data_IF_546397894289
#
_entry.id   IF_546397894289
#
_cell.length_a   1.000
_cell.length_b   1.000
_cell.length_c   1.000
_cell.angle_alpha   90.00
_cell.angle_beta   90.00
_cell.angle_gamma   90.00
#
_symmetry.space_group_name_H-M   'P 1'
#
loop_
_entity.id
_entity.type
_entity.pdbx_description
1 polymer ?
#
# COMPACT_ATOMS: atom_id res chain seq x y z
N UNK A 1 10.81 -8.19 3.14
CA UNK A 1 9.54 -9.11 4.03
C UNK A 1 10.58 -10.28 4.88
N UNK A 2 10.21 -10.18 5.86
CA UNK A 2 10.54 -11.55 6.96
C UNK A 2 9.17 -12.45 6.46
N UNK A 3 9.89 -13.70 6.55
CA UNK A 3 8.09 -15.17 6.35
C UNK A 3 7.92 -14.69 7.30
N UNK A 4 7.55 -14.52 8.13
CA UNK A 4 6.84 -14.08 9.55
C UNK A 4 5.83 -12.89 9.42
N UNK A 5 6.45 -11.51 8.87
CA UNK A 5 5.95 -10.84 8.04
C UNK A 5 4.75 -10.56 7.11
N UNK A 6 5.40 -11.61 6.31
CA UNK A 6 4.49 -12.03 5.33
C UNK A 6 3.13 -13.41 5.30
N UNK A 7 3.70 -14.09 6.93
CA UNK A 7 2.45 -14.94 7.65
C UNK A 7 1.45 -14.02 8.02
N UNK A 8 1.65 -12.88 8.66
CA UNK A 8 1.02 -11.70 8.78
C UNK A 8 0.07 -11.17 8.27
N UNK A 9 0.81 -10.67 7.01
CA UNK A 9 0.03 -10.12 5.85
C UNK A 9 -1.13 -11.32 5.34
N UNK A 10 -0.66 -12.10 5.08
CA UNK A 10 -1.89 -13.10 4.38
C UNK A 10 -2.61 -13.53 5.48
N UNK A 11 -2.67 -13.40 6.83
CA UNK A 11 -3.94 -13.94 8.04
C UNK A 11 -4.96 -12.16 7.44
N UNK A 12 -3.89 -11.45 7.57
CA UNK A 12 -4.96 -9.87 7.25
C UNK A 12 -5.51 -9.76 6.09
N UNK A 13 -5.12 -10.49 4.78
CA UNK A 13 -5.79 -10.51 3.84
C UNK A 13 -6.88 -11.47 3.94
N UNK A 14 -7.00 -12.81 4.98
CA UNK A 14 -7.61 -13.42 4.70
C UNK A 14 -9.50 -13.18 5.76
N UNK A 15 -9.06 -12.22 6.61
CA UNK A 15 -9.95 -11.19 7.53
C UNK A 15 -10.41 -10.70 6.79
N UNK A 16 -9.92 -9.55 6.00
CA UNK A 16 -10.09 -8.50 5.46
C UNK A 16 -11.10 -9.13 4.06
N UNK A 17 -10.44 -9.80 3.19
CA UNK A 17 -11.59 -10.81 2.85
C UNK A 17 -12.94 -11.24 3.10
N UNK A 18 -12.83 -12.24 4.15
CA UNK A 18 -14.08 -12.55 4.81
C UNK A 18 -15.13 -11.56 5.24
N UNK A 19 -14.13 -10.75 5.95
CA UNK A 19 -15.42 -9.37 6.53
C UNK A 19 -16.10 -8.58 5.21
N UNK A 20 -15.49 -8.69 4.34
CA UNK A 20 -15.64 -7.58 3.31
C UNK A 20 -17.11 -8.57 2.57
N UNK A 21 -16.86 -9.73 2.68
CA UNK A 21 -17.38 -10.86 1.86
C UNK A 21 -18.94 -10.76 2.27
N UNK A 22 -19.00 -10.73 3.79
CA UNK A 22 -20.39 -11.01 4.56
C UNK A 22 -20.83 -9.89 4.50
N UNK A 23 -20.27 -8.61 4.76
CA UNK A 23 -20.58 -7.49 4.40
C UNK A 23 -21.45 -6.69 3.06
N UNK A 24 -20.91 -6.94 1.86
CA UNK A 24 -21.24 -7.01 0.63
C UNK A 24 -22.46 -8.06 0.33
N UNK A 25 -22.38 -9.05 0.89
CA UNK A 25 -23.25 -10.23 0.95
C UNK A 25 -25.15 -9.95 1.56
N UNK A 26 -24.91 -9.32 2.32
CA UNK A 26 -25.67 -8.85 3.09
C UNK A 26 -26.35 -7.95 2.92
N UNK A 27 -25.49 -6.61 2.59
CA UNK A 27 -25.62 -5.30 1.61
C UNK A 27 -26.39 -5.76 0.31
N UNK A 28 -26.32 -6.36 -0.69
CA UNK A 28 -26.69 -6.98 -1.60
C UNK A 28 -28.18 -7.69 -1.59
N UNK A 29 -28.04 -8.61 -0.46
CA UNK A 29 -29.17 -9.32 -0.46
C UNK A 29 -29.13 -10.81 -1.06
N UNK A 30 -27.95 -11.01 -0.87
CA UNK A 30 -27.59 -12.51 -1.49
C UNK A 30 -25.98 -12.46 -1.95
N UNK A 31 -26.01 -13.91 -2.49
CA UNK A 31 -24.05 -13.96 -2.72
C UNK A 31 -24.10 -13.88 -4.36
N UNK A 32 -24.92 -14.05 -4.84
CA UNK A 32 -25.25 -14.01 -6.57
C UNK A 32 -24.96 -12.24 -6.86
N UNK A 33 -25.83 -11.67 -6.36
CA UNK A 33 -25.95 -10.26 -6.24
C UNK A 33 -25.09 -9.56 -6.31
N UNK A 34 -24.20 -9.81 -5.16
CA UNK A 34 -22.89 -9.03 -4.26
C UNK A 34 -21.74 -9.25 -5.14
N UNK A 35 -21.71 -10.69 -6.05
CA UNK A 35 -20.49 -11.56 -7.08
C UNK A 35 -20.59 -10.43 -8.28
N UNK A 36 -21.78 -10.36 -8.92
CA UNK A 36 -22.11 -9.33 -10.02
C UNK A 36 -21.96 -8.10 -9.95
N UNK A 37 -22.54 -7.45 -8.59
CA UNK A 37 -22.29 -6.07 -8.62
C UNK A 37 -20.64 -5.95 -8.08
N UNK A 38 -19.99 -6.64 -7.47
CA UNK A 38 -18.35 -6.11 -7.11
C UNK A 38 -17.59 -6.39 -8.20
N UNK A 39 -18.10 -7.01 -9.86
CA UNK A 39 -17.73 -7.64 -10.68
C UNK A 39 -17.79 -6.01 -11.71
N UNK A 40 -19.02 -5.80 -11.86
CA UNK A 40 -19.63 -4.53 -12.39
C UNK A 40 -19.39 -3.08 -12.09
N UNK A 41 -19.15 -3.05 -10.99
CA UNK A 41 -18.96 -1.87 -10.30
C UNK A 41 -18.92 -1.88 -8.53
N UNK A 42 -17.07 -1.79 -8.39
CA UNK A 42 -16.62 -2.18 -6.96
C UNK A 42 -17.23 -0.96 -6.29
N UNK A 43 -17.49 0.13 -6.90
CA UNK A 43 -17.50 1.42 -5.98
C UNK A 43 -18.79 1.65 -6.04
N UNK A 44 -20.34 0.91 -6.83
CA UNK A 44 -21.28 0.78 -6.77
C UNK A 44 -21.95 0.62 -5.10
N UNK A 45 -22.85 1.03 -5.35
CA UNK A 45 -24.05 0.82 -3.85
C UNK A 45 -24.03 -0.58 -3.41
N UNK A 46 -23.92 -0.81 -2.18
CA UNK A 46 -23.38 -1.61 -1.15
C UNK A 46 -22.24 -2.50 -1.01
N UNK A 47 -22.06 -2.06 -2.43
CA UNK A 47 -20.29 -2.48 -1.69
C UNK A 47 -19.17 -1.26 -1.66
N UNK A 48 -18.99 -0.57 -1.93
CA UNK A 48 -17.74 1.03 -1.34
C UNK A 48 -16.73 0.05 -1.29
N UNK A 49 -15.57 -0.51 -2.14
CA UNK A 49 -14.76 -0.86 -1.69
C UNK A 49 -13.39 0.10 -1.44
N UNK A 50 -13.76 1.19 -1.88
CA UNK A 50 -12.58 2.20 -1.50
C UNK A 50 -12.73 2.55 -0.09
N UNK A 51 -14.27 3.09 0.66
CA UNK A 51 -14.47 2.86 2.02
C UNK A 51 -14.03 1.88 2.88
N UNK A 52 -14.23 0.79 2.24
CA UNK A 52 -13.81 -0.62 3.31
C UNK A 52 -12.66 -0.96 3.48
N UNK A 53 -11.65 -0.57 2.36
CA UNK A 53 -10.13 -0.06 2.19
C UNK A 53 -9.78 0.97 3.16
N UNK A 54 -10.00 2.22 3.23
CA UNK A 54 -9.89 2.87 4.00
C UNK A 54 -9.88 2.37 5.57
N UNK A 55 -11.23 2.27 5.52
CA UNK A 55 -11.29 1.72 7.06
C UNK A 55 -10.52 0.34 7.60
N UNK A 56 -10.20 -0.07 6.71
CA UNK A 56 -9.78 -1.55 7.51
C UNK A 56 -7.97 -0.87 7.42
N UNK A 57 -7.44 0.40 6.81
CA UNK A 57 -6.29 1.19 6.67
C UNK A 57 -6.15 1.63 8.17
N UNK A 58 -7.26 2.39 8.39
CA UNK A 58 -7.06 2.39 10.04
C UNK A 58 -7.54 1.47 11.31
N UNK A 59 -8.39 0.66 10.96
CA UNK A 59 -8.47 -0.42 12.11
C UNK A 59 -7.12 -1.19 12.22
N UNK A 60 -6.47 -1.28 11.10
CA UNK A 60 -5.33 -2.45 11.09
C UNK A 60 -3.86 -1.43 11.37
N UNK A 61 -3.59 -0.15 11.29
CA UNK A 61 -3.11 0.99 11.87
C UNK A 61 -2.15 0.90 10.06
N UNK A 62 -2.00 0.47 8.85
CA UNK A 62 -1.95 0.75 8.23
C UNK A 62 -1.64 2.11 7.48
N UNK A 63 -2.33 2.93 7.93
CA UNK A 63 -2.63 4.27 7.06
C UNK A 63 -1.14 5.23 7.73
N UNK A 64 -0.29 4.93 8.29
CA UNK A 64 0.74 5.88 8.44
C UNK A 64 1.81 4.93 7.55
N UNK A 65 3.02 6.00 7.50
CA UNK A 65 4.77 5.23 7.08
C UNK A 65 4.91 3.94 6.65
N UNK A 66 4.87 3.15 7.94
CA UNK A 66 5.55 1.99 8.42
C UNK A 66 4.62 0.59 8.13
N UNK A 67 2.79 0.69 8.33
CA UNK A 67 1.89 0.32 7.52
C UNK A 67 1.71 -0.33 6.30
N UNK A 68 2.14 1.28 5.69
CA UNK A 68 1.30 1.28 4.07
C UNK A 68 2.85 0.84 3.60
N UNK A 69 3.87 1.08 3.88
CA UNK A 69 5.00 0.03 3.74
C UNK A 69 5.28 -1.66 3.51
N UNK A 70 5.04 -1.87 5.18
CA UNK A 70 4.54 -3.05 5.14
C UNK A 70 3.76 -3.49 4.14
N UNK A 71 2.26 -3.03 3.59
CA UNK A 71 1.50 -3.43 2.56
C UNK A 71 2.31 -3.80 1.02
N UNK A 72 2.73 -2.69 1.00
CA UNK A 72 4.10 -2.37 -0.44
C UNK A 72 4.87 -3.31 -0.43
N UNK A 73 5.32 -3.74 0.83
CA UNK A 73 6.41 -4.84 0.49
C UNK A 73 5.82 -6.43 0.62
N UNK A 74 4.64 -6.88 0.98
CA UNK A 74 4.00 -7.67 0.72
C UNK A 74 3.50 -7.91 -0.95
N UNK A 75 3.30 -6.94 -1.26
CA UNK A 75 2.94 -6.66 -2.92
C UNK A 75 4.18 -6.21 -3.83
N UNK A 76 5.44 -6.50 -3.57
CA UNK A 76 6.35 -5.98 -3.88
C UNK A 76 6.58 -6.32 -5.68
N UNK A 77 5.46 -7.31 -5.95
CA UNK A 77 5.70 -8.02 -7.16
C UNK A 77 4.70 -7.42 -8.16
N UNK A 78 3.82 -6.84 -7.77
CA UNK A 78 2.37 -6.43 -8.08
C UNK A 78 3.18 -5.01 -9.12
N UNK A 79 2.32 -5.22 -10.18
CA UNK A 79 2.48 -3.84 -11.18
C UNK A 79 1.70 -2.98 -10.79
N UNK A 80 2.48 -1.39 -10.54
CA UNK A 80 1.54 -0.17 -10.48
C UNK A 80 1.37 0.72 -11.84
N UNK A 81 2.55 -0.07 -12.67
CA UNK A 81 2.34 0.55 -14.63
C UNK A 81 2.17 -0.52 -14.99
N UNK A 82 2.12 -0.24 -16.50
CA UNK A 82 2.35 -1.32 -17.25
C UNK A 82 3.76 -2.46 -17.27
N UNK A 83 4.68 -1.70 -16.79
CA UNK A 83 6.31 -1.77 -16.94
C UNK A 83 6.93 -1.61 -15.45
N UNK A 84 5.65 -1.28 -14.67
CA UNK A 84 6.92 -0.84 -12.95
C UNK A 84 5.87 -1.75 -11.90
N UNK A 85 7.22 -2.38 -11.01
CA UNK A 85 6.10 -3.19 -9.97
C UNK A 85 6.51 -2.24 -8.91
N UNK A 86 5.91 -2.10 -7.56
CA UNK A 86 5.84 -1.87 -6.43
C UNK A 86 6.85 -1.80 -5.94
N UNK A 87 8.02 -2.59 -6.57
CA UNK A 87 9.05 -2.63 -5.97
C UNK A 87 10.21 -1.88 -6.57
N UNK A 88 10.40 -1.64 -8.11
CA UNK A 88 10.54 -0.93 -8.94
C UNK A 88 10.37 0.64 -8.57
N UNK A 89 9.04 0.91 -8.76
CA UNK A 89 8.87 2.27 -7.80
C UNK A 89 9.04 3.16 -6.44
N UNK A 90 9.42 1.61 -5.75
CA UNK A 90 10.26 1.84 -4.21
C UNK A 90 11.16 2.27 -4.30
N UNK A 91 11.98 1.55 -5.07
CA UNK A 91 13.59 1.42 -5.19
C UNK A 91 13.82 2.87 -5.75
N UNK A 92 12.96 3.48 -6.66
CA UNK A 92 13.33 4.61 -7.66
C UNK A 92 13.11 6.08 -6.82
N UNK A 93 11.89 5.94 -5.58
CA UNK A 93 11.81 6.98 -4.84
C UNK A 93 12.79 6.94 -3.83
N UNK A 94 13.46 5.67 -3.44
CA UNK A 94 14.08 6.17 -1.92
C UNK A 94 15.39 6.50 -2.58
N UNK A 95 15.88 6.21 -3.79
CA UNK A 95 17.51 6.38 -4.81
C UNK A 95 17.19 8.26 -4.83
N UNK A 96 16.18 8.67 -5.17
CA UNK A 96 15.94 10.06 -5.38
C UNK A 96 15.96 11.18 -4.25
N UNK A 97 15.19 10.37 -3.42
CA UNK A 97 15.11 11.06 -2.25
C UNK A 97 16.64 11.33 -1.26
N UNK A 98 17.44 10.23 -1.87
CA UNK A 98 18.96 10.02 -0.89
C UNK A 98 20.24 10.75 -1.67
N UNK A 99 19.40 10.88 -3.24
CA UNK A 99 20.31 11.76 -4.04
C UNK A 99 20.08 13.27 -3.52
N UNK A 100 18.76 14.00 -3.40
CA UNK A 100 18.60 15.14 -3.04
C UNK A 100 19.23 15.74 -1.65
N UNK A 101 19.19 14.34 -0.63
CA UNK A 101 19.97 14.85 0.74
C UNK A 101 21.31 14.57 0.35
N UNK A 102 21.90 13.63 0.09
CA UNK A 102 23.02 13.81 0.06
C UNK A 102 23.47 14.86 -0.89
N UNK A 103 23.02 15.35 -2.07
CA UNK A 103 23.64 17.03 -2.91
C UNK A 103 23.56 18.00 -1.69
N UNK A 104 22.74 18.19 -0.97
CA UNK A 104 22.61 19.06 0.00
C UNK A 104 23.93 18.86 0.79
N UNK A 105 24.15 17.85 1.12
CA UNK A 105 25.30 17.50 2.48
C UNK A 105 26.58 17.63 2.00
N UNK A 106 26.51 17.28 0.74
CA UNK A 106 28.20 17.47 0.21
C UNK A 106 28.37 18.80 -0.21
N UNK A 107 27.53 19.46 -0.25
CA UNK A 107 27.39 20.86 -1.01
C UNK A 107 27.78 21.73 0.45
N UNK A 108 26.83 21.71 1.60
CA UNK A 108 27.54 21.77 3.41
C UNK A 108 28.81 21.82 3.35
N UNK A 109 29.10 20.25 3.26
CA UNK A 109 30.63 20.17 3.40
C UNK A 109 31.70 20.65 2.77
N UNK A 110 31.52 21.10 1.42
CA UNK A 110 32.22 21.80 0.28
C UNK A 110 32.38 23.19 1.04
N UNK A 111 31.30 23.74 0.91
CA UNK A 111 31.69 25.17 1.49
C UNK A 111 31.95 25.25 2.82
N UNK A 112 32.05 24.45 3.46
CA UNK A 112 32.78 24.94 4.74
C UNK A 112 34.20 24.16 4.65
N UNK A 113 34.39 23.29 3.76
CA UNK A 113 36.32 23.29 3.68
C UNK A 113 36.93 24.71 2.67
N UNK A 114 36.36 25.08 1.85
CA UNK A 114 36.64 26.78 1.45
C UNK A 114 36.44 27.71 2.59
N UNK A 115 36.09 27.46 3.60
CA UNK A 115 36.02 29.43 4.63
C UNK A 115 37.35 28.60 5.67
N UNK A 116 37.32 27.42 5.56
CA UNK A 116 39.04 26.61 6.17
C UNK A 116 40.26 26.82 5.40
N UNK A 117 40.64 27.00 4.30
CA UNK A 117 41.36 26.90 3.69
C UNK A 117 41.74 28.46 2.97
#
# INVERSE_FOLDING_TARGET
>A
MQPYQRHQFDVLMQIAADRFADRIVQRCHGRAAALNRLRSSPQGEGIWLDEYVNTLFTEFFLDDVAGSTFVLQALQKRLVTTEETVADVLRRLAKAAFAELLTARVVETLARSERQG
#
